data_IF_197745858734
#
_entry.id   IF_197745858734
#
_cell.length_a   1.000
_cell.length_b   1.000
_cell.length_c   1.000
_cell.angle_alpha   90.00
_cell.angle_beta   90.00
_cell.angle_gamma   90.00
#
_symmetry.space_group_name_H-M   'P 1'
#
loop_
_entity.id
_entity.type
_entity.pdbx_description
1 polymer ?
#
# COMPACT_ATOMS: atom_id res chain seq x y z
N UNK A 1 43.07 -8.80 0.91
CA UNK A 1 43.93 -7.40 0.75
C UNK A 1 45.39 -8.43 1.02
N UNK A 2 45.35 -9.79 1.93
CA UNK A 2 46.61 -10.82 2.34
C UNK A 2 46.61 -11.61 1.24
N UNK A 3 45.74 -11.89 0.58
CA UNK A 3 45.34 -13.27 -0.20
C UNK A 3 46.08 -13.29 -1.46
N UNK A 4 46.58 -12.34 -2.04
CA UNK A 4 47.19 -12.17 -3.62
C UNK A 4 48.47 -11.71 -3.47
N UNK A 5 49.50 -12.77 -4.45
CA UNK A 5 50.83 -12.42 -4.80
C UNK A 5 50.88 -11.05 -5.74
N UNK A 6 50.66 -10.07 -4.75
CA UNK A 6 50.58 -8.91 -5.50
C UNK A 6 51.57 -7.65 -5.21
N UNK A 7 52.60 -7.47 -5.94
CA UNK A 7 53.63 -6.98 -5.64
C UNK A 7 53.02 -5.57 -4.38
N UNK A 8 53.68 -4.19 -3.57
CA UNK A 8 53.54 -3.66 -3.05
C UNK A 8 53.06 -2.10 -3.94
N UNK A 9 53.71 -2.29 -5.20
CA UNK A 9 53.52 -1.29 -5.71
C UNK A 9 52.07 -1.34 -6.46
N UNK A 10 51.85 -2.31 -7.17
CA UNK A 10 50.42 -2.59 -7.25
C UNK A 10 49.20 -2.76 -6.48
N UNK A 11 49.38 -3.10 -5.26
CA UNK A 11 48.53 -2.74 -3.95
C UNK A 11 48.14 -1.36 -4.02
N UNK A 12 49.63 -0.66 -3.92
CA UNK A 12 49.30 0.98 -3.64
C UNK A 12 48.58 1.35 -5.01
N UNK A 13 48.63 1.18 -6.28
CA UNK A 13 47.94 1.29 -7.69
C UNK A 13 46.40 0.89 -7.36
N UNK A 14 46.38 0.23 -6.80
CA UNK A 14 44.95 -0.34 -6.47
C UNK A 14 44.01 0.40 -5.59
N UNK A 15 44.86 0.94 -4.62
CA UNK A 15 44.50 1.37 -3.56
C UNK A 15 44.01 2.92 -3.91
N UNK A 16 44.70 3.32 -4.79
CA UNK A 16 44.68 5.35 -4.97
C UNK A 16 43.19 4.78 -6.17
N UNK A 17 43.56 3.68 -7.10
CA UNK A 17 42.58 3.85 -7.90
C UNK A 17 41.15 3.78 -7.53
N UNK A 18 40.81 3.05 -6.80
CA UNK A 18 39.92 2.85 -5.71
C UNK A 18 39.37 4.16 -4.94
N UNK A 19 40.28 5.14 -4.74
CA UNK A 19 40.12 6.26 -4.16
C UNK A 19 39.27 7.20 -5.29
N UNK A 20 39.95 7.15 -6.18
CA UNK A 20 39.69 8.26 -7.07
C UNK A 20 38.59 7.20 -8.43
N UNK A 21 37.90 6.48 -8.38
CA UNK A 21 37.23 5.78 -9.21
C UNK A 21 35.91 6.96 -8.78
N UNK A 22 35.27 6.96 -8.01
CA UNK A 22 34.03 7.74 -7.93
C UNK A 22 34.48 8.90 -7.48
N UNK A 23 35.53 9.85 -7.71
CA UNK A 23 35.99 11.20 -7.48
C UNK A 23 35.15 12.16 -8.28
N UNK A 24 35.10 11.89 -9.48
CA UNK A 24 34.22 12.41 -10.61
C UNK A 24 32.93 12.92 -10.28
N UNK A 25 32.48 12.21 -9.53
CA UNK A 25 30.90 12.42 -9.48
C UNK A 25 30.31 13.62 -8.91
N UNK A 26 31.55 14.20 -7.82
CA UNK A 26 31.36 15.37 -7.71
C UNK A 26 31.51 16.58 -8.26
N UNK A 27 32.12 15.96 -9.36
CA UNK A 27 32.13 17.59 -10.70
C UNK A 27 31.31 17.93 -11.30
N UNK A 28 31.00 16.06 -12.05
CA UNK A 28 29.97 16.10 -13.08
C UNK A 28 29.57 14.48 -13.32
N UNK A 29 28.14 14.53 -12.89
CA UNK A 29 27.55 13.29 -12.84
C UNK A 29 27.65 12.34 -14.24
N UNK A 30 27.29 12.83 -15.22
CA UNK A 30 27.35 12.54 -16.71
C UNK A 30 28.90 12.07 -17.33
N UNK A 31 29.62 13.22 -16.75
CA UNK A 31 31.48 12.85 -17.38
C UNK A 31 32.05 12.65 -15.71
N UNK A 32 31.72 11.51 -15.19
CA UNK A 32 32.22 11.29 -13.55
C UNK A 32 33.50 10.61 -14.17
N UNK A 33 33.70 9.40 -15.22
CA UNK A 33 34.79 8.89 -15.39
C UNK A 33 35.69 9.58 -16.08
N UNK A 34 35.66 10.99 -16.96
CA UNK A 34 36.67 11.72 -17.18
C UNK A 34 37.31 13.07 -16.44
N UNK A 35 36.49 13.53 -15.12
CA UNK A 35 37.11 14.07 -14.41
C UNK A 35 37.53 13.25 -13.22
N UNK A 36 36.79 11.82 -12.97
CA UNK A 36 37.82 10.78 -12.05
C UNK A 36 39.38 10.84 -12.52
N UNK A 37 39.82 10.89 -14.02
CA UNK A 37 40.82 10.51 -14.64
C UNK A 37 42.04 12.40 -14.08
N UNK A 38 40.93 13.15 -14.64
CA UNK A 38 41.66 14.22 -14.32
C UNK A 38 41.90 14.68 -12.67
N UNK A 39 41.29 14.54 -12.16
CA UNK A 39 41.37 14.64 -10.83
C UNK A 39 42.55 13.43 -10.11
N UNK A 40 42.64 12.26 -10.69
CA UNK A 40 43.67 11.01 -10.04
C UNK A 40 45.06 12.04 -10.92
N UNK A 41 45.32 12.01 -12.11
CA UNK A 41 46.29 13.16 -13.00
C UNK A 41 46.97 13.58 -11.75
N UNK A 42 45.97 15.01 -11.40
CA UNK A 42 46.78 16.42 -11.10
C UNK A 42 47.03 16.15 -9.52
N UNK A 43 46.20 15.22 -9.18
CA UNK A 43 46.67 14.65 -7.71
C UNK A 43 48.27 13.67 -7.94
N UNK A 44 48.39 13.01 -8.44
CA UNK A 44 49.66 12.17 -8.59
C UNK A 44 50.83 12.80 -9.35
N UNK A 45 50.54 13.66 -10.18
CA UNK A 45 51.44 14.73 -10.75
C UNK A 45 52.31 15.71 -9.97
N UNK A 46 50.91 16.31 -8.58
CA UNK A 46 51.30 16.96 -7.21
C UNK A 46 52.35 16.35 -6.24
N UNK A 47 52.49 14.85 -6.30
CA UNK A 47 52.97 14.29 -5.56
C UNK A 47 54.55 13.85 -6.33
N UNK A 48 54.58 14.14 -7.28
CA UNK A 48 55.92 13.87 -7.95
C UNK A 48 55.53 12.23 -8.42
N UNK A 49 54.70 11.65 -8.64
CA UNK A 49 55.08 10.21 -9.63
C UNK A 49 55.25 10.45 -10.66
N UNK A 50 55.86 8.90 -10.93
CA UNK A 50 55.94 8.93 -12.55
C UNK A 50 54.92 8.95 -13.53
N UNK A 51 55.43 9.38 -14.47
CA UNK A 51 53.97 9.04 -15.61
C UNK A 51 53.83 7.57 -16.10
N UNK A 52 54.39 6.49 -15.75
CA UNK A 52 54.13 4.82 -15.72
C UNK A 52 53.24 4.82 -14.98
N UNK A 53 53.57 4.87 -13.71
CA UNK A 53 52.55 4.74 -12.46
C UNK A 53 51.32 5.17 -12.68
N UNK A 54 51.20 6.32 -12.63
CA UNK A 54 50.23 7.06 -13.24
C UNK A 54 49.11 6.94 -14.25
N UNK A 55 49.48 6.15 -15.40
CA UNK A 55 49.12 5.75 -16.71
C UNK A 55 48.48 4.20 -16.10
N UNK A 56 49.27 3.31 -14.86
CA UNK A 56 48.45 2.16 -14.39
C UNK A 56 47.47 2.45 -13.36
N UNK A 57 47.16 3.79 -12.98
CA UNK A 57 46.15 3.91 -12.40
C UNK A 57 45.04 4.41 -12.95
N UNK A 58 45.57 4.75 -13.93
CA UNK A 58 44.17 5.57 -14.83
C UNK A 58 43.72 4.57 -15.95
N UNK A 59 44.72 3.33 -16.59
CA UNK A 59 44.18 2.41 -16.72
C UNK A 59 42.99 1.22 -15.73
N UNK A 60 43.78 1.54 -14.49
CA UNK A 60 42.62 0.79 -13.54
C UNK A 60 41.58 1.44 -13.26
N UNK A 61 41.60 2.83 -13.36
CA UNK A 61 39.84 3.07 -13.06
C UNK A 61 39.37 3.50 -14.63
N UNK A 62 39.89 3.16 -14.99
CA UNK A 62 39.34 2.95 -16.95
C UNK A 62 38.12 1.67 -16.97
N UNK A 63 39.26 0.67 -16.50
CA UNK A 63 38.98 -0.78 -16.82
C UNK A 63 37.95 -1.47 -15.74
N UNK A 64 37.51 -0.22 -14.53
CA UNK A 64 36.60 -0.59 -13.50
C UNK A 64 35.37 -0.61 -13.86
N UNK A 65 35.65 0.26 -15.03
CA UNK A 65 34.19 0.87 -15.41
C UNK A 65 33.43 0.20 -17.11
N UNK A 66 34.64 -0.05 -17.79
CA UNK A 66 34.56 -0.31 -19.15
C UNK A 66 34.05 -2.43 -19.04
N UNK A 67 33.23 -2.34 -19.91
CA UNK A 67 32.55 -3.89 -20.26
C UNK A 67 33.48 -5.14 -20.66
N UNK A 68 34.68 -4.80 -20.83
CA UNK A 68 35.38 -5.44 -21.26
C UNK A 68 36.08 -6.54 -19.98
N UNK A 69 36.44 -7.79 -20.44
CA UNK A 69 37.50 -8.62 -19.35
C UNK A 69 38.32 -8.46 -18.94
N UNK A 70 37.94 -8.58 -17.64
CA UNK A 70 40.02 -8.10 -17.21
C UNK A 70 40.99 -8.86 -17.36
N UNK A 71 41.90 -8.28 -17.74
CA UNK A 71 43.39 -8.58 -18.27
C UNK A 71 44.14 -9.23 -17.48
N UNK A 72 44.23 -8.69 -16.28
CA UNK A 72 45.24 -8.80 -14.80
C UNK A 72 44.39 -8.35 -13.55
N UNK A 73 45.27 -9.61 -12.96
CA UNK A 73 44.64 -9.43 -11.42
C UNK A 73 44.17 -8.41 -10.74
N UNK A 74 45.15 -7.18 -10.69
CA UNK A 74 44.16 -5.60 -10.53
C UNK A 74 43.76 -5.33 -11.34
N UNK A 75 43.07 -5.47 -12.06
CA UNK A 75 41.80 -5.27 -13.01
C UNK A 75 40.42 -6.07 -12.37
N UNK A 76 40.37 -7.48 -12.35
CA UNK A 76 39.75 -8.20 -11.46
C UNK A 76 39.22 -7.50 -10.37
N UNK A 77 40.36 -7.57 -9.68
CA UNK A 77 39.66 -6.93 -8.21
C UNK A 77 39.42 -5.27 -8.31
N UNK A 78 39.71 -4.55 -9.05
CA UNK A 78 38.97 -3.27 -9.44
C UNK A 78 37.81 -3.83 -9.91
N UNK A 79 37.17 -4.07 -10.73
CA UNK A 79 35.98 -4.66 -11.00
C UNK A 79 35.23 -4.98 -10.40
N UNK A 80 35.39 -6.52 -9.17
CA UNK A 80 34.61 -6.45 -8.39
C UNK A 80 34.66 -5.51 -7.11
N UNK A 81 35.59 -4.41 -6.51
CA UNK A 81 35.62 -3.33 -5.81
C UNK A 81 34.45 -2.57 -6.39
N UNK A 82 34.25 -2.08 -7.56
CA UNK A 82 33.11 -1.39 -8.46
C UNK A 82 31.82 -2.07 -8.41
N UNK A 83 31.69 -3.83 -7.94
CA UNK A 83 30.19 -3.96 -7.93
C UNK A 83 30.37 -4.42 -6.66
N UNK A 84 30.85 -4.28 -5.87
CA UNK A 84 30.60 -5.39 -3.82
C UNK A 84 29.34 -4.50 -4.13
N UNK A 85 28.61 -3.61 -3.86
CA UNK A 85 27.50 -3.48 -3.24
C UNK A 85 26.37 -4.72 -3.91
N UNK A 86 26.10 -4.82 -5.40
CA UNK A 86 25.56 -6.17 -5.51
C UNK A 86 25.77 -7.53 -4.19
N UNK A 87 26.49 -7.30 -3.12
CA UNK A 87 26.79 -8.40 -2.79
C UNK A 87 26.32 -7.43 -1.21
N UNK A 88 26.05 -6.45 -0.95
CA UNK A 88 25.77 -5.60 0.10
C UNK A 88 24.47 -6.71 0.73
N UNK A 89 23.89 -6.69 2.41
CA UNK A 89 22.69 -7.19 2.68
C UNK A 89 21.72 -5.91 2.44
N UNK A 90 22.44 -4.52 2.14
CA UNK A 90 21.76 -3.25 1.95
C UNK A 90 21.44 -3.19 0.74
N UNK A 91 21.35 -4.23 -0.07
CA UNK A 91 21.37 -3.98 -2.04
C UNK A 91 20.15 -3.46 -2.17
N UNK A 92 18.97 -4.14 -1.88
CA UNK A 92 17.74 -3.45 -2.18
C UNK A 92 17.14 -1.89 -1.68
N UNK A 93 18.09 -1.41 -0.73
CA UNK A 93 17.71 0.03 0.09
C UNK A 93 18.65 0.87 -1.08
N UNK A 94 19.76 0.10 -1.15
CA UNK A 94 21.33 0.90 -2.05
C UNK A 94 20.11 1.23 -3.74
N UNK A 95 19.47 0.21 -3.89
CA UNK A 95 18.81 -0.04 -5.36
C UNK A 95 17.56 1.39 -5.57
N UNK A 96 16.98 1.29 -4.59
CA UNK A 96 16.38 2.35 -4.23
C UNK A 96 16.53 3.96 -3.58
N UNK A 97 17.74 4.01 -3.18
CA UNK A 97 18.86 5.39 -2.83
C UNK A 97 19.13 5.83 -4.71
N UNK A 98 19.79 4.70 -5.39
CA UNK A 98 19.88 5.29 -6.84
C UNK A 98 18.62 5.61 -7.33
N UNK A 99 17.58 5.20 -7.04
CA UNK A 99 16.44 5.27 -7.96
C UNK A 99 16.25 6.70 -7.94
N UNK A 100 15.60 7.12 -6.66
CA UNK A 100 15.64 8.60 -6.35
C UNK A 100 16.17 9.28 -6.26
N UNK A 101 18.09 8.67 -6.53
CA UNK A 101 18.98 9.71 -7.49
C UNK A 101 18.75 10.22 -8.24
N UNK A 102 17.89 9.22 -9.73
CA UNK A 102 18.30 9.29 -10.57
C UNK A 102 16.95 9.97 -10.99
N UNK A 103 15.90 10.06 -10.30
CA UNK A 103 14.62 11.07 -10.15
C UNK A 103 14.93 12.06 -9.99
N UNK A 104 15.48 12.47 -8.88
CA UNK A 104 16.46 14.03 -9.23
C UNK A 104 17.05 14.68 -10.11
N UNK A 105 17.93 13.91 -10.61
CA UNK A 105 18.50 14.33 -12.07
C UNK A 105 17.55 14.31 -13.53
N UNK A 106 16.09 14.51 -12.67
CA UNK A 106 15.44 14.47 -14.18
C UNK A 106 15.42 13.42 -15.31
N UNK A 107 15.88 12.33 -14.85
CA UNK A 107 15.86 10.70 -15.63
C UNK A 107 14.55 10.12 -15.62
N UNK A 108 14.28 9.47 -16.56
CA UNK A 108 13.26 8.15 -16.79
C UNK A 108 13.52 6.79 -15.71
N UNK A 109 12.89 7.41 -14.96
CA UNK A 109 12.92 5.66 -14.29
C UNK A 109 11.65 4.96 -14.21
N UNK A 110 11.87 3.69 -14.08
CA UNK A 110 11.31 2.96 -14.43
C UNK A 110 10.66 2.54 -13.33
N UNK A 111 8.69 1.74 -13.57
CA UNK A 111 8.58 1.48 -12.37
C UNK A 111 9.05 0.42 -11.43
N UNK A 112 8.56 0.54 -9.98
CA UNK A 112 9.37 -0.86 -9.26
C UNK A 112 9.44 -1.91 -9.68
N UNK A 113 9.11 -2.79 -10.55
CA UNK A 113 8.82 -4.11 -10.58
C UNK A 113 9.37 -4.29 -11.65
N UNK A 114 9.73 -3.48 -12.94
CA UNK A 114 10.76 -3.59 -14.19
C UNK A 114 12.00 -3.19 -13.44
N UNK A 115 12.18 -1.92 -12.55
CA UNK A 115 13.53 -1.92 -12.33
C UNK A 115 14.13 -3.19 -11.10
N UNK A 116 13.38 -4.10 -10.81
CA UNK A 116 13.58 -5.10 -9.87
C UNK A 116 14.14 -6.20 -10.91
N UNK A 117 13.03 -6.04 -12.28
CA UNK A 117 13.52 -7.11 -13.35
C UNK A 117 14.86 -7.12 -13.79
N UNK A 118 15.06 -5.58 -14.16
CA UNK A 118 16.24 -5.46 -14.71
C UNK A 118 17.86 -5.58 -13.87
N UNK A 119 17.72 -5.40 -12.65
CA UNK A 119 18.32 -5.89 -11.86
C UNK A 119 18.76 -7.25 -11.63
N UNK A 120 17.85 -8.21 -12.14
CA UNK A 120 18.09 -9.70 -11.82
C UNK A 120 18.21 -10.03 -12.94
N UNK A 121 18.40 -9.40 -13.74
CA UNK A 121 18.91 -9.49 -15.53
C UNK A 121 20.33 -9.52 -15.36
N UNK A 122 20.75 -8.12 -15.22
CA UNK A 122 22.10 -7.32 -14.90
C UNK A 122 22.67 -8.38 -13.88
N UNK A 123 22.46 -8.69 -12.47
CA UNK A 123 23.24 -9.78 -11.74
C UNK A 123 23.29 -10.93 -12.27
N UNK A 124 22.41 -11.66 -12.80
CA UNK A 124 21.89 -12.96 -13.81
C UNK A 124 22.60 -13.29 -14.89
N UNK A 125 23.34 -12.11 -15.66
CA UNK A 125 23.50 -12.72 -17.09
C UNK A 125 24.52 -11.65 -16.96
N UNK A 126 24.79 -10.44 -16.92
CA UNK A 126 25.52 -9.55 -17.37
C UNK A 126 26.69 -9.26 -15.98
N UNK A 127 26.36 -9.57 -14.90
CA UNK A 127 27.48 -9.31 -14.38
C UNK A 127 28.20 -10.68 -13.26
N UNK A 128 29.43 -11.05 -12.55
CA UNK A 128 30.51 -11.90 -12.50
C UNK A 128 31.58 -11.26 -11.82
N UNK A 129 31.40 -12.49 -10.32
CA UNK A 129 32.74 -11.69 -9.28
C UNK A 129 33.86 -12.70 -10.24
N UNK A 130 34.94 -11.86 -10.34
CA UNK A 130 36.41 -12.04 -11.24
C UNK A 130 37.32 -12.96 -10.10
N UNK A 131 37.89 -12.09 -8.97
CA UNK A 131 38.68 -12.46 -7.82
C UNK A 131 37.94 -13.54 -7.12
N UNK A 132 39.34 -14.45 -6.48
CA UNK A 132 38.58 -15.70 -5.54
C UNK A 132 37.98 -15.12 -4.33
N UNK A 133 39.01 -14.46 -3.94
CA UNK A 133 38.12 -13.37 -3.03
C UNK A 133 36.84 -12.99 -2.88
N UNK A 134 36.18 -12.28 -3.80
CA UNK A 134 34.87 -11.95 -4.37
C UNK A 134 34.53 -12.99 -4.26
N UNK A 135 34.34 -14.64 -5.02
CA UNK A 135 33.75 -15.16 -5.04
C UNK A 135 33.77 -16.05 -4.09
N UNK A 136 34.51 -16.60 -2.92
CA UNK A 136 34.51 -16.96 -1.70
C UNK A 136 33.13 -16.21 -1.28
N UNK A 137 33.44 -15.20 -0.90
CA UNK A 137 32.80 -13.86 -0.05
C UNK A 137 31.78 -13.37 -0.12
N UNK A 138 31.64 -12.97 -1.66
CA UNK A 138 30.59 -11.97 -2.30
C UNK A 138 29.19 -12.63 -2.96
N UNK A 139 29.41 -14.04 -3.82
CA UNK A 139 28.85 -14.40 -4.28
C UNK A 139 27.68 -15.08 -3.62
N UNK A 140 27.43 -15.60 -2.03
CA UNK A 140 26.60 -16.19 -1.84
C UNK A 140 25.33 -14.96 -1.53
N UNK A 141 25.81 -13.80 -0.94
CA UNK A 141 25.03 -12.56 -0.67
C UNK A 141 24.52 -12.04 -1.89
N UNK A 142 25.15 -12.59 -3.29
CA UNK A 142 24.57 -11.77 -4.03
C UNK A 142 23.18 -12.54 -4.55
N UNK A 143 23.17 -13.53 -4.67
CA UNK A 143 22.47 -14.86 -4.88
C UNK A 143 21.17 -14.80 -3.86
N UNK A 144 21.48 -14.15 -2.87
CA UNK A 144 20.26 -14.65 -1.81
C UNK A 144 19.91 -13.04 -2.29
N UNK A 145 19.85 -11.85 -2.41
CA UNK A 145 19.70 -10.66 -3.05
C UNK A 145 19.15 -10.73 -4.04
N UNK A 146 19.24 -11.51 -5.53
CA UNK A 146 18.85 -12.44 -6.56
C UNK A 146 17.51 -13.07 -6.48
N UNK A 147 17.76 -14.23 -4.89
CA UNK A 147 16.26 -14.74 -4.51
C UNK A 147 15.30 -13.24 -3.86
N UNK A 148 15.76 -12.37 -3.01
CA UNK A 148 14.64 -11.42 -2.79
C UNK A 148 14.57 -10.55 -3.49
N UNK A 149 14.76 -10.09 -4.84
CA UNK A 149 14.35 -9.42 -5.97
C UNK A 149 13.40 -10.44 -6.49
N UNK A 150 13.45 -11.91 -6.65
CA UNK A 150 12.06 -12.58 -7.53
C UNK A 150 11.52 -12.64 -6.49
N UNK A 151 11.62 -12.95 -5.56
CA UNK A 151 10.39 -13.11 -4.50
C UNK A 151 9.34 -11.87 -4.28
N UNK A 152 10.08 -10.64 -4.14
CA UNK A 152 9.46 -9.48 -4.31
C UNK A 152 8.10 -9.27 -5.54
N UNK A 153 8.79 -9.90 -6.61
CA UNK A 153 8.08 -9.68 -8.01
C UNK A 153 7.02 -11.01 -7.95
N UNK A 154 7.32 -11.90 -7.51
CA UNK A 154 6.03 -12.97 -7.29
C UNK A 154 5.32 -12.44 -6.39
N UNK A 155 5.56 -11.82 -4.95
CA UNK A 155 4.38 -11.34 -4.04
C UNK A 155 3.68 -9.98 -4.99
N UNK A 156 4.06 -9.53 -5.33
CA UNK A 156 3.66 -8.34 -6.33
C UNK A 156 2.73 -8.88 -7.34
N UNK A 157 2.89 -9.56 -8.71
CA UNK A 157 2.42 -10.50 -9.20
C UNK A 157 1.06 -10.96 -8.11
N UNK A 158 1.01 -11.91 -7.43
CA UNK A 158 0.33 -12.96 -6.41
C UNK A 158 -0.50 -11.38 -6.10
N UNK A 159 -0.17 -10.55 -5.99
CA UNK A 159 -1.39 -8.97 -4.85
C UNK A 159 -2.23 -9.14 -5.89
N UNK A 160 -2.00 -8.59 -7.14
CA UNK A 160 -2.61 -7.85 -8.43
C UNK A 160 -3.17 -9.23 -8.90
N UNK A 161 -3.24 -10.55 -8.81
CA UNK A 161 -4.27 -11.27 -9.21
C UNK A 161 -5.27 -11.34 -8.22
N UNK A 162 -4.79 -11.73 -7.32
CA UNK A 162 -5.83 -11.61 -5.94
C UNK A 162 -6.84 -10.68 -5.70
N UNK A 163 -6.17 -9.21 -5.99
CA UNK A 163 -6.87 -7.79 -6.10
C UNK A 163 -8.05 -8.23 -7.37
N UNK A 164 -7.70 -8.27 -8.57
CA UNK A 164 -8.35 -8.41 -10.06
C UNK A 164 -9.31 -9.21 -9.58
N UNK A 165 -9.20 -10.91 -9.32
CA UNK A 165 -9.76 -11.74 -8.87
C UNK A 165 -10.81 -11.44 -7.82
N UNK A 166 -10.88 -10.56 -6.72
CA UNK A 166 -11.86 -10.09 -5.88
C UNK A 166 -12.78 -8.87 -6.67
N UNK A 167 -12.32 -8.04 -6.87
CA UNK A 167 -12.95 -7.38 -8.17
C UNK A 167 -14.07 -7.75 -9.13
N UNK A 168 -13.27 -9.25 -9.80
CA UNK A 168 -14.59 -9.65 -10.37
C UNK A 168 -15.74 -9.99 -9.77
N UNK A 169 -15.35 -11.07 -8.55
CA UNK A 169 -16.29 -11.64 -7.50
C UNK A 169 -17.54 -10.59 -6.94
N UNK A 170 -16.93 -9.23 -7.16
CA UNK A 170 -17.32 -8.66 -6.59
C UNK A 170 -18.61 -8.12 -7.37
N UNK A 171 -18.23 -8.18 -8.70
CA UNK A 171 -19.27 -7.99 -10.12
C UNK A 171 -19.79 -9.27 -10.04
N UNK A 172 -19.61 -10.35 -10.18
CA UNK A 172 -20.25 -11.59 -10.56
C UNK A 172 -21.65 -12.02 -9.35
N UNK A 173 -21.04 -11.21 -8.28
CA UNK A 173 -22.02 -11.77 -6.97
C UNK A 173 -22.88 -10.61 -6.44
N UNK A 174 -24.20 -10.17 -7.36
CA UNK A 174 -25.11 -9.12 -7.00
C UNK A 174 -26.03 -9.83 -6.17
N UNK A 175 -26.03 -10.80 -6.00
CA UNK A 175 -27.25 -11.94 -5.20
C UNK A 175 -26.98 -11.28 -3.67
N UNK A 176 -25.68 -10.96 -3.24
CA UNK A 176 -25.33 -11.19 -1.43
C UNK A 176 -25.96 -9.70 -1.39
N UNK A 177 -25.51 -8.69 -2.66
CA UNK A 177 -26.59 -7.52 -2.63
C UNK A 177 -27.79 -7.34 -1.91
N UNK A 178 -28.70 -7.77 -3.37
CA UNK A 178 -29.38 -8.44 -3.14
C UNK A 178 -30.41 -8.87 -2.14
N UNK A 179 -29.66 -10.04 -1.75
CA UNK A 179 -30.14 -10.81 0.13
C UNK A 179 -29.90 -9.63 0.86
N UNK A 180 -28.84 -8.86 1.32
CA UNK A 180 -28.85 -7.89 1.92
C UNK A 180 -29.85 -7.13 2.19
N UNK A 181 -30.50 -6.69 0.65
CA UNK A 181 -31.32 -5.05 0.97
C UNK A 181 -32.96 -6.40 1.45
N UNK A 182 -33.37 -7.42 0.62
CA UNK A 182 -34.49 -7.88 1.02
C UNK A 182 -34.53 -8.27 2.43
N UNK A 183 -33.58 -8.58 3.12
CA UNK A 183 -32.93 -8.72 4.47
C UNK A 183 -33.23 -7.58 5.19
N UNK A 184 -33.17 -6.42 5.15
CA UNK A 184 -33.10 -4.84 5.61
C UNK A 184 -34.34 -4.57 5.74
N UNK A 185 -35.26 -4.65 4.46
CA UNK A 185 -36.40 -4.12 4.16
C UNK A 185 -37.38 -5.30 4.89
N UNK A 186 -37.03 -6.54 4.99
CA UNK A 186 -37.93 -7.30 6.02
C UNK A 186 -38.00 -6.98 7.33
N UNK A 187 -36.72 -6.68 7.94
CA UNK A 187 -36.44 -5.87 9.02
C UNK A 187 -37.34 -4.78 9.78
N UNK A 188 -37.50 -3.75 8.22
CA UNK A 188 -37.25 -2.34 8.92
C UNK A 188 -39.44 -3.10 8.58
N UNK A 189 -39.83 -3.20 7.72
CA UNK A 189 -40.90 -3.91 7.69
C UNK A 189 -41.70 -4.02 8.96
N UNK A 190 -41.13 -5.13 9.51
CA UNK A 190 -41.15 -5.65 10.57
C UNK A 190 -41.87 -4.77 11.76
N UNK A 191 -39.96 -4.06 12.03
CA UNK A 191 -40.10 -3.24 13.15
C UNK A 191 -41.57 -2.13 12.76
N UNK A 192 -41.34 -1.37 11.72
CA UNK A 192 -42.79 -0.64 11.41
C UNK A 192 -44.10 -1.03 11.80
N UNK A 193 -44.23 -2.59 11.47
CA UNK A 193 -45.50 -2.86 11.60
C UNK A 193 -45.62 -3.05 13.38
N UNK A 194 -44.79 -3.20 14.17
CA UNK A 194 -44.14 -3.71 15.68
C UNK A 194 -44.67 -2.32 16.78
N UNK A 195 -44.10 -0.76 15.86
CA UNK A 195 -44.21 0.38 16.13
C UNK A 195 -46.08 0.78 16.16
N UNK A 196 -46.13 0.20 15.48
CA UNK A 196 -47.62 0.56 14.53
C UNK A 196 -48.30 -0.23 15.59
N UNK A 197 -48.80 -1.35 16.22
CA UNK A 197 -49.11 -2.29 16.80
C UNK A 197 -49.26 -1.86 18.30
N UNK A 198 -47.85 -1.17 18.84
CA UNK A 198 -47.99 -0.77 19.95
C UNK A 198 -48.13 0.65 20.08
N UNK A 199 -48.54 1.52 18.99
CA UNK A 199 -49.14 2.67 19.15
C UNK A 199 -50.25 2.50 19.45
N UNK A 200 -51.19 1.60 18.72
CA UNK A 200 -52.66 1.44 18.66
C UNK A 200 -52.89 0.98 19.74
N UNK A 201 -52.23 -0.17 20.50
CA UNK A 201 -52.54 -0.77 22.00
C UNK A 201 -52.36 0.29 22.97
N UNK A 202 -51.80 1.48 22.76
CA UNK A 202 -52.07 2.66 23.30
C UNK A 202 -52.99 3.47 23.86
N UNK A 203 -53.16 3.73 22.02
CA UNK A 203 -54.71 4.41 21.63
C UNK A 203 -55.96 4.08 22.05
N UNK A 204 -55.66 2.46 22.17
CA UNK A 204 -57.02 1.52 22.67
C UNK A 204 -57.33 1.58 24.08
N UNK A 205 -55.95 1.19 24.87
CA UNK A 205 -56.07 1.48 26.42
C UNK A 205 -56.17 2.63 27.44
N UNK A 206 -55.75 3.95 26.35
CA UNK A 206 -55.82 5.18 26.85
C UNK A 206 -57.30 5.85 26.83
N UNK A 207 -58.08 5.27 25.44
CA UNK A 207 -59.31 5.54 25.08
C UNK A 207 -60.79 4.53 25.98
N UNK A 208 -59.83 3.61 25.97
CA UNK A 208 -61.05 2.66 27.15
C UNK A 208 -60.81 3.09 28.63
N UNK A 209 -59.72 3.87 29.10
CA UNK A 209 -59.69 4.39 30.45
C UNK A 209 -60.61 5.57 30.78
N UNK A 210 -60.26 6.26 29.13
CA UNK A 210 -61.12 8.08 29.29
C UNK A 210 -62.52 7.42 29.29
N UNK A 211 -63.09 6.69 28.11
CA UNK A 211 -64.72 6.29 28.74
C UNK A 211 -65.08 5.57 30.03
N UNK A 212 -64.11 5.24 30.69
CA UNK A 212 -64.80 4.38 31.73
C UNK A 212 -64.85 5.71 33.25
N UNK A 213 -63.73 6.71 32.92
CA UNK A 213 -64.24 7.81 33.65
C UNK A 213 -65.20 8.94 33.40
N UNK A 214 -65.41 8.87 32.06
CA UNK A 214 -66.78 9.72 31.67
C UNK A 214 -68.01 8.85 31.94
N UNK A 215 -68.11 7.71 31.85
CA UNK A 215 -69.13 7.42 32.67
C UNK A 215 -69.01 7.21 33.54
N UNK A 216 -68.44 7.21 34.67
CA UNK A 216 -68.46 7.33 36.27
C UNK A 216 -68.74 8.64 36.47
N UNK A 217 -68.16 9.87 35.88
CA UNK A 217 -67.64 10.76 36.87
C UNK A 217 -69.13 12.30 35.87
N UNK A 218 -68.79 11.79 34.57
CA UNK A 218 -69.82 13.18 33.85
C UNK A 218 -71.24 12.28 33.52
N UNK A 219 -71.26 10.95 33.19
CA UNK A 219 -72.81 10.74 32.63
C UNK A 219 -73.53 11.08 33.92
N UNK A 220 -73.54 10.46 35.27
CA UNK A 220 -74.25 10.88 36.68
C UNK A 220 -74.74 12.38 36.40
N UNK A 221 -73.95 13.09 36.43
CA UNK A 221 -74.23 14.61 36.47
C UNK A 221 -75.05 15.40 35.20
N UNK A 222 -75.24 14.75 34.37
CA UNK A 222 -75.90 15.36 32.85
C UNK A 222 -77.34 15.03 32.96
N UNK A 223 -77.55 14.40 34.06
CA UNK A 223 -79.33 14.02 34.15
C UNK A 223 -79.83 15.54 35.10
N UNK A 224 -79.22 16.43 35.57
CA UNK A 224 -79.65 17.64 36.29
C UNK A 224 -79.46 18.78 35.21
N UNK A 225 -80.96 19.23 35.12
CA UNK A 225 -81.22 20.59 34.07
C UNK A 225 -80.13 21.78 34.17
N UNK A 226 -79.56 21.88 35.06
CA UNK A 226 -78.04 23.24 35.42
C UNK A 226 -76.86 22.66 34.65
N UNK A 227 -77.13 21.09 34.56
CA UNK A 227 -75.89 20.65 33.52
C UNK A 227 -75.79 20.33 32.41
N UNK A 228 -77.17 21.04 31.49
CA UNK A 228 -77.22 20.64 29.98
C UNK A 228 -76.08 21.31 29.44
N UNK A 229 -75.04 22.50 29.52
CA UNK A 229 -74.06 22.77 28.83
C UNK A 229 -72.96 21.56 28.54
N UNK A 230 -73.13 20.61 29.62
CA UNK A 230 -71.96 19.71 29.16
C UNK A 230 -71.87 18.75 28.04
N UNK A 231 -73.40 18.64 28.09
CA UNK A 231 -74.04 17.48 26.95
C UNK A 231 -73.06 17.32 25.40
N UNK A 232 -72.82 18.95 24.91
CA UNK A 232 -72.55 18.89 23.63
C UNK A 232 -70.76 18.65 23.74
N UNK A 233 -70.54 18.97 24.90
CA UNK A 233 -68.95 18.54 24.69
C UNK A 233 -68.57 17.31 24.47
N UNK A 234 -69.42 16.47 25.96
CA UNK A 234 -69.40 14.91 25.79
C UNK A 234 -69.64 14.44 25.00
N UNK A 235 -70.97 14.61 24.25
CA UNK A 235 -71.08 13.55 23.17
C UNK A 235 -70.08 13.97 21.67
N UNK A 236 -69.12 14.97 21.40
CA UNK A 236 -67.95 15.22 20.29
C UNK A 236 -66.76 14.21 21.09
N UNK A 237 -66.73 14.36 22.58
CA UNK A 237 -65.65 13.81 23.04
C UNK A 237 -65.48 12.33 22.43
N UNK A 238 -66.98 11.69 23.42
CA UNK A 238 -67.05 10.35 22.78
C UNK A 238 -66.93 9.75 21.58
N UNK A 239 -67.37 10.18 21.03
CA UNK A 239 -67.25 10.75 18.89
C UNK A 239 -66.16 10.73 18.70
N UNK A 240 -65.16 11.36 19.15
CA UNK A 240 -64.03 11.46 18.75
C UNK A 240 -63.22 10.07 19.52
N UNK A 241 -63.31 9.77 20.91
CA UNK A 241 -62.79 9.01 21.26
C UNK A 241 -63.29 7.30 20.32
N UNK A 242 -64.43 7.08 19.96
CA UNK A 242 -64.62 5.78 19.32
C UNK A 242 -63.93 5.81 18.16
N UNK A 243 -63.75 7.13 17.28
CA UNK A 243 -63.41 7.17 15.91
C UNK A 243 -62.17 6.54 16.24
N UNK A 244 -60.99 7.32 16.64
CA UNK A 244 -59.95 6.98 17.56
C UNK A 244 -59.81 5.48 17.49
N UNK A 245 -60.74 4.77 18.32
CA UNK A 245 -60.57 3.64 18.69
C UNK A 245 -60.56 2.68 17.38
N UNK A 246 -61.42 2.78 16.39
CA UNK A 246 -61.63 2.36 15.35
C UNK A 246 -60.41 2.07 14.40
N UNK A 247 -60.34 3.32 14.73
CA UNK A 247 -58.89 3.51 13.60
C UNK A 247 -57.71 2.50 14.34
N UNK A 248 -57.44 2.92 15.44
CA UNK A 248 -56.26 1.86 16.07
C UNK A 248 -56.16 0.26 15.55
N UNK A 249 -57.80 -0.51 15.64
CA UNK A 249 -58.02 -1.16 15.54
C UNK A 249 -57.78 -1.95 14.00
N UNK A 250 -58.01 -0.66 12.79
CA UNK A 250 -57.98 -1.02 11.59
C UNK A 250 -56.15 -1.14 11.21
N UNK A 251 -55.80 -0.32 11.83
CA UNK A 251 -54.17 -0.19 11.90
C UNK A 251 -53.70 -1.54 12.16
N UNK A 252 -53.54 -1.91 13.48
CA UNK A 252 -53.41 -3.19 13.67
C UNK A 252 -54.08 -4.46 12.98
N UNK A 253 -54.97 -4.13 11.94
CA UNK A 253 -55.61 -5.16 11.44
C UNK A 253 -54.54 -6.15 9.96
N UNK A 254 -53.71 -6.98 9.92
CA UNK A 254 -52.75 -7.12 8.63
C UNK A 254 -54.12 -7.59 7.51
N UNK A 255 -54.00 -6.81 6.56
CA UNK A 255 -54.51 -6.73 5.27
C UNK A 255 -53.70 -8.10 4.92
N UNK A 256 -54.60 -9.79 5.01
CA UNK A 256 -54.22 -10.92 3.79
C UNK A 256 -55.06 -10.32 2.73
N UNK A 257 -54.31 -10.13 1.85
CA UNK A 257 -54.58 -10.28 0.50
C UNK A 257 -54.42 -11.86 0.37
N UNK A 258 -55.38 -12.09 0.39
CA UNK A 258 -55.52 -13.79 -0.49
C UNK A 258 -55.83 -13.47 -1.92
N UNK A 259 -54.92 -13.56 -2.62
CA UNK A 259 -54.73 -13.38 -3.98
C UNK A 259 -53.83 -13.93 -4.56
#
# INVERSE_FOLDING_TARGET
METTDLTNVEVNSILIATWFMHSGFAVNYENHLNESLNLATDFLKNNGIDNENINKVLELITSAWGKDEPKSESEKIMKDVRTWFYASSDFEELLQLLRLELENFNKSVPDIDTWRLDYVEELRVRHRFYSDYAKENWQEQKEDNILSLISRLQKAEKTEKKEVLKARLKDESPQRAIQSLYRIELRNHIKLSDIADTKANILLSVNAIIISLLLANLLPKLDSPSNSYLIYPTVIFVLFSIASMIMSVLATRPKVDNA
#
